data_IF_642729926681
#
_entry.id   IF_642729926681
#
_cell.length_a   1.000
_cell.length_b   1.000
_cell.length_c   1.000
_cell.angle_alpha   90.00
_cell.angle_beta   90.00
_cell.angle_gamma   90.00
#
_symmetry.space_group_name_H-M   'P 1'
#
loop_
_entity.id
_entity.type
_entity.pdbx_description
1 polymer ?
#
# COMPACT_ATOMS: atom_id res chain seq x y z
N UNK A 1 -11.01 -14.14 9.43
CA UNK A 1 -9.75 -13.90 9.09
C UNK A 1 -8.97 -15.16 8.88
N UNK A 2 -8.47 -15.64 7.90
CA UNK A 2 -7.75 -16.81 7.49
C UNK A 2 -6.70 -17.08 7.86
N UNK A 3 -5.54 -17.87 7.57
CA UNK A 3 -4.23 -17.67 8.29
C UNK A 3 -3.32 -17.62 6.85
N UNK A 4 -2.43 -17.59 7.08
CA UNK A 4 -1.00 -17.85 5.52
C UNK A 4 -0.82 -19.16 5.10
N UNK A 5 -1.25 -19.20 4.08
CA UNK A 5 -0.36 -20.47 3.43
C UNK A 5 1.60 -20.58 3.54
N UNK A 6 1.76 -21.79 3.62
CA UNK A 6 3.07 -22.21 3.75
C UNK A 6 3.86 -20.94 2.90
N UNK A 7 3.66 -20.86 1.97
CA UNK A 7 3.94 -20.22 0.60
C UNK A 7 4.39 -18.57 0.87
N UNK A 8 2.90 -18.16 1.45
CA UNK A 8 3.26 -16.40 2.05
C UNK A 8 2.05 -16.07 1.26
N UNK A 9 1.26 -16.73 0.15
CA UNK A 9 -0.08 -16.48 0.27
C UNK A 9 -1.23 -16.22 1.63
N UNK A 10 -1.73 -14.80 0.90
CA UNK A 10 -3.16 -14.02 1.97
C UNK A 10 -3.98 -15.26 1.89
N UNK A 11 -4.35 -15.55 3.55
CA UNK A 11 -5.91 -16.27 3.36
C UNK A 11 -6.81 -15.73 2.95
N UNK A 12 -7.92 -15.60 1.71
CA UNK A 12 -8.94 -15.36 1.09
C UNK A 12 -10.30 -14.74 1.63
N UNK A 13 -10.62 -13.48 2.00
CA UNK A 13 -11.80 -13.25 2.00
C UNK A 13 -12.08 -11.65 1.39
N UNK A 14 -12.43 -11.37 0.17
CA UNK A 14 -12.73 -10.39 -0.39
C UNK A 14 -12.16 -9.46 -1.13
N UNK A 15 -11.67 -9.90 -2.47
CA UNK A 15 -10.72 -8.55 -3.38
C UNK A 15 -9.72 -9.19 -3.54
N UNK A 16 -9.37 -9.45 -4.93
CA UNK A 16 -7.85 -10.14 -5.04
C UNK A 16 -7.19 -9.06 -5.06
N UNK A 17 -5.67 -9.33 -4.50
CA UNK A 17 -4.72 -8.79 -4.30
C UNK A 17 -3.65 -10.17 -4.32
N UNK A 18 -2.77 -10.02 -5.44
CA UNK A 18 -1.86 -10.95 -5.32
C UNK A 18 -0.58 -10.36 -4.95
N UNK A 19 -0.23 -9.54 -3.68
CA UNK A 19 0.67 -9.23 -2.92
C UNK A 19 1.02 -10.50 -2.13
N UNK A 20 2.37 -11.46 -2.49
CA UNK A 20 3.20 -11.63 -1.82
C UNK A 20 4.19 -11.28 -0.60
N UNK A 21 3.97 -11.68 0.51
CA UNK A 21 5.00 -11.12 1.97
C UNK A 21 5.40 -12.06 2.56
N UNK A 22 6.48 -12.14 3.45
CA UNK A 22 6.86 -12.89 4.13
C UNK A 22 6.51 -13.20 5.19
N UNK A 23 6.43 -14.38 5.71
CA UNK A 23 5.60 -14.86 7.06
C UNK A 23 5.93 -14.16 8.11
N UNK A 24 7.33 -14.28 8.56
CA UNK A 24 8.21 -13.32 9.20
C UNK A 24 8.19 -11.86 9.21
N UNK A 25 7.72 -11.47 9.79
CA UNK A 25 7.69 -9.92 9.55
C UNK A 25 9.46 -9.46 9.58
N UNK A 26 9.89 -8.36 8.74
CA UNK A 26 11.22 -7.98 9.12
C UNK A 26 10.81 -6.15 9.42
N UNK A 27 12.12 -5.85 10.08
CA UNK A 27 12.32 -4.54 10.43
C UNK A 27 12.66 -3.36 9.18
N UNK A 28 13.48 -3.74 8.12
CA UNK A 28 14.08 -3.15 7.02
C UNK A 28 12.98 -3.36 5.76
N UNK A 29 11.69 -4.26 5.99
CA UNK A 29 10.92 -4.28 5.02
C UNK A 29 10.43 -3.06 4.48
N UNK A 30 10.65 -3.11 3.42
CA UNK A 30 9.90 -1.64 2.77
C UNK A 30 9.64 -1.51 1.22
N UNK A 31 8.78 -0.51 0.44
CA UNK A 31 8.28 -1.15 -0.69
C UNK A 31 7.90 0.18 -1.50
N UNK A 32 7.75 0.54 -3.06
CA UNK A 32 7.11 1.17 -2.91
C UNK A 32 6.12 1.20 -3.20
N UNK A 33 5.01 2.44 -3.04
CA UNK A 33 3.82 2.07 -3.34
C UNK A 33 3.26 3.25 -4.49
N UNK A 34 2.85 2.68 -5.65
CA UNK A 34 2.34 3.83 -6.82
C UNK A 34 1.02 3.44 -6.61
N UNK A 35 0.33 4.95 -7.41
CA UNK A 35 -0.97 4.73 -7.57
C UNK A 35 -1.39 5.36 -8.80
N UNK A 36 -2.32 5.83 -9.38
CA UNK A 36 -2.99 6.69 -10.21
C UNK A 36 -4.13 7.36 -9.47
N UNK A 37 -3.83 9.36 -9.53
CA UNK A 37 -4.83 9.77 -8.74
C UNK A 37 -5.43 10.61 -9.82
N UNK A 38 -6.61 10.40 -10.13
CA UNK A 38 -7.95 11.29 -10.89
C UNK A 38 -8.28 12.53 -9.88
N UNK A 39 -7.94 13.60 -9.62
CA UNK A 39 -8.20 14.69 -9.11
C UNK A 39 -8.91 15.68 -10.09
N UNK A 40 -10.03 16.26 -9.34
CA UNK A 40 -11.06 17.36 -9.77
C UNK A 40 -10.13 18.24 -10.77
N UNK A 41 -8.61 18.68 -10.50
CA UNK A 41 -7.78 19.44 -11.24
C UNK A 41 -6.56 18.69 -12.12
N UNK A 42 -6.85 18.69 -13.13
CA UNK A 42 -5.88 17.94 -14.12
C UNK A 42 -4.46 18.48 -13.90
N UNK A 43 -4.16 19.40 -13.13
CA UNK A 43 -2.79 19.86 -12.59
C UNK A 43 -2.08 19.02 -11.81
N UNK A 44 -3.06 18.13 -10.75
CA UNK A 44 -2.52 17.48 -9.91
C UNK A 44 -3.20 15.78 -10.07
N UNK A 45 -3.61 15.55 -11.14
CA UNK A 45 -4.29 14.19 -11.68
C UNK A 45 -2.45 13.49 -12.15
N UNK A 46 -2.60 12.37 -11.89
CA UNK A 46 -1.55 11.62 -12.58
C UNK A 46 -1.20 10.67 -10.80
N UNK A 47 0.17 9.74 -11.89
CA UNK A 47 0.67 8.88 -10.73
C UNK A 47 1.55 9.70 -9.69
N UNK A 48 1.41 9.29 -8.29
CA UNK A 48 1.99 9.29 -7.59
C UNK A 48 2.79 8.18 -7.03
N UNK A 49 4.47 8.56 -6.49
CA UNK A 49 4.40 7.10 -5.56
C UNK A 49 4.95 7.62 -4.18
N UNK A 50 5.00 6.73 -3.36
CA UNK A 50 6.10 6.99 -2.28
C UNK A 50 7.06 5.62 -2.26
N UNK A 51 7.84 6.06 -1.76
CA UNK A 51 9.03 5.18 -1.81
C UNK A 51 9.69 5.12 0.02
N UNK A 52 10.22 3.69 -0.19
CA UNK A 52 10.41 3.12 1.50
C UNK A 52 9.46 3.06 2.76
N UNK A 53 8.28 3.31 2.26
CA UNK A 53 7.02 2.67 2.82
C UNK A 53 7.47 1.56 3.55
N UNK A 54 7.36 1.99 4.64
CA UNK A 54 7.45 0.71 5.95
C UNK A 54 6.26 0.01 6.19
N UNK A 55 5.84 -1.54 6.13
CA UNK A 55 5.05 -2.04 6.85
C UNK A 55 4.86 -2.72 7.90
N UNK A 56 4.24 -1.99 9.06
CA UNK A 56 3.89 -2.07 10.38
C UNK A 56 4.26 -3.62 10.61
N UNK A 57 5.00 -3.97 11.76
CA UNK A 57 5.30 -5.06 12.21
C UNK A 57 3.58 -6.09 12.23
N UNK A 58 3.67 -7.18 11.45
CA UNK A 58 2.40 -7.51 11.60
C UNK A 58 2.49 -9.45 12.00
N UNK A 59 1.22 -9.79 12.73
CA UNK A 59 1.46 -11.34 12.70
C UNK A 59 1.08 -11.94 11.89
N UNK A 60 2.15 -12.34 10.94
CA UNK A 60 1.72 -13.56 9.43
C UNK A 60 1.30 -14.89 9.96
N UNK A 61 0.86 -15.35 11.30
CA UNK A 61 -0.19 -16.34 11.20
C UNK A 61 -1.90 -15.76 11.17
N UNK A 62 -2.20 -14.36 11.09
CA UNK A 62 -3.27 -13.88 9.99
C UNK A 62 -2.33 -13.18 8.92
N UNK A 63 -3.96 -13.65 8.25
CA UNK A 63 -3.84 -12.68 6.78
C UNK A 63 -5.30 -11.97 6.63
N UNK A 64 -5.33 -10.91 7.02
CA UNK A 64 -6.37 -9.95 6.44
C UNK A 64 -6.23 -9.16 4.62
N UNK A 65 -4.85 -9.92 4.43
CA UNK A 65 -4.69 -9.33 3.08
C UNK A 65 -3.93 -8.06 3.40
N UNK A 66 -3.28 -7.28 2.01
CA UNK A 66 -2.55 -5.82 2.56
C UNK A 66 -3.26 -4.92 1.87
N UNK A 67 -3.62 -3.82 2.75
CA UNK A 67 -4.13 -2.89 2.40
C UNK A 67 -3.50 -1.71 2.14
N UNK A 68 -3.64 -0.60 1.57
CA UNK A 68 -3.24 0.55 0.95
C UNK A 68 -4.37 1.60 1.41
N UNK A 69 -3.95 2.03 2.55
CA UNK A 69 -4.87 3.18 2.63
C UNK A 69 -4.05 4.65 2.64
N UNK A 70 -5.00 5.37 1.57
CA UNK A 70 -4.65 5.96 0.91
C UNK A 70 -5.31 7.66 1.74
N UNK A 71 -4.78 8.79 2.44
CA UNK A 71 -4.60 9.65 3.16
C UNK A 71 -4.99 11.02 2.89
N UNK A 72 -5.93 11.91 3.08
CA UNK A 72 -5.49 13.41 2.82
C UNK A 72 -4.32 14.14 2.49
N UNK A 73 -4.18 15.08 1.14
CA UNK A 73 -2.41 15.51 1.27
C UNK A 73 -1.91 14.13 0.62
N UNK A 74 -2.03 13.27 -0.17
CA UNK A 74 -1.34 12.47 -0.93
C UNK A 74 -0.08 11.40 -0.32
N UNK A 75 -1.15 11.19 1.27
CA UNK A 75 -0.12 10.36 1.91
C UNK A 75 -0.97 8.90 1.99
N UNK A 76 -0.18 7.93 2.33
CA UNK A 76 -0.57 6.49 1.92
C UNK A 76 0.59 5.48 3.59
N UNK A 77 -0.55 4.96 3.98
CA UNK A 77 -0.09 3.90 4.91
C UNK A 77 -0.42 2.64 4.12
N UNK A 78 0.88 1.46 4.16
CA UNK A 78 0.52 0.36 3.74
C UNK A 78 0.83 -0.70 4.79
N UNK A 79 -0.29 -1.24 5.41
CA UNK A 79 -0.14 -2.44 6.09
C UNK A 79 -0.95 -4.16 5.72
N UNK A 80 -0.46 -5.10 6.88
CA UNK A 80 -1.06 -6.60 6.77
C UNK A 80 -1.92 -6.26 7.57
N UNK A 81 -3.65 -6.36 7.28
CA UNK A 81 -4.52 -6.42 8.26
C UNK A 81 -4.50 -7.60 9.65
N UNK A 82 -3.75 -7.48 10.24
CA UNK A 82 -3.51 -8.99 11.33
C UNK A 82 -4.63 -9.16 12.63
N UNK A 83 -5.99 -8.40 12.25
CA UNK A 83 -6.84 -8.69 13.30
C UNK A 83 -6.42 -6.99 14.41
N UNK A 84 -5.53 -6.07 14.11
CA UNK A 84 -4.74 -5.21 14.78
C UNK A 84 -3.80 -6.05 15.85
N UNK A 85 -3.05 -6.88 15.81
CA UNK A 85 -2.24 -7.24 16.61
C UNK A 85 -1.30 -7.02 17.36
N UNK A 86 -0.77 -5.55 17.26
CA UNK A 86 -0.01 -4.60 17.62
C UNK A 86 -0.48 -3.11 17.76
N UNK A 87 -1.64 -3.12 17.56
CA UNK A 87 -2.39 -1.75 17.67
C UNK A 87 -2.27 -0.89 15.82
N UNK A 88 -1.27 -0.96 15.58
CA UNK A 88 -0.98 -0.65 14.33
C UNK A 88 -1.73 -0.98 12.50
N UNK A 89 -2.35 -2.25 12.79
CA UNK A 89 -2.92 -3.08 11.84
C UNK A 89 -4.51 -2.76 11.81
N UNK A 90 -5.45 -1.96 12.13
CA UNK A 90 -7.11 -1.94 12.09
C UNK A 90 -7.20 -1.44 10.82
N UNK A 91 -8.11 -2.08 9.47
CA UNK A 91 -8.81 -1.46 8.59
C UNK A 91 -10.18 -0.61 9.15
N UNK A 92 -10.52 -0.78 10.11
CA UNK A 92 -11.56 -0.05 10.84
C UNK A 92 -11.53 1.05 11.25
N UNK A 93 -10.03 1.68 11.56
CA UNK A 93 -9.68 2.88 12.38
C UNK A 93 -8.39 3.38 11.70
N UNK A 94 -9.33 4.76 11.14
CA UNK A 94 -8.24 5.59 10.18
C UNK A 94 -6.93 6.21 11.06
N UNK A 95 -5.64 5.68 10.15
CA UNK A 95 -4.66 6.22 10.61
C UNK A 95 -4.34 7.79 11.36
N UNK A 96 -3.85 7.80 12.26
CA UNK A 96 -3.24 9.48 12.95
C UNK A 96 -2.52 9.61 12.23
N UNK A 97 -2.52 11.10 12.02
CA UNK A 97 -1.60 12.52 10.91
C UNK A 97 -0.08 12.50 12.10
N UNK A 98 -0.01 11.79 12.66
CA UNK A 98 1.18 11.46 13.52
C UNK A 98 1.74 10.30 13.07
N UNK A 99 0.99 9.27 12.48
CA UNK A 99 1.72 7.60 12.28
C UNK A 99 3.25 7.57 11.36
N UNK A 100 3.46 7.03 12.43
CA UNK A 100 5.25 6.75 11.89
C UNK A 100 5.13 5.89 10.88
N UNK A 101 4.27 4.95 10.39
CA UNK A 101 4.14 4.80 8.86
C UNK A 101 3.23 5.13 7.82
N UNK A 102 2.54 6.41 7.92
CA UNK A 102 2.12 6.79 7.29
C UNK A 102 3.55 7.66 6.45
N UNK A 103 3.74 7.71 4.81
CA UNK A 103 4.25 7.89 3.72
C UNK A 103 3.97 9.00 3.46
N UNK A 104 5.20 9.89 2.65
CA UNK A 104 4.15 11.25 1.78
C UNK A 104 4.38 10.52 0.02
N UNK A 105 3.40 10.75 -0.48
CA UNK A 105 3.18 10.71 -1.45
C UNK A 105 3.87 11.98 -2.89
N UNK A 106 4.56 11.77 -3.45
CA UNK A 106 5.37 12.38 -4.42
C UNK A 106 4.80 12.81 -6.18
N UNK A 107 4.57 13.61 -6.78
CA UNK A 107 4.17 12.89 -8.53
C UNK A 107 5.21 12.27 -8.94
N UNK A 108 5.18 11.38 -9.61
CA UNK A 108 6.22 9.85 -10.38
C UNK A 108 5.77 10.81 -11.49
N UNK A 109 7.45 11.34 -11.82
CA UNK A 109 7.62 11.73 -13.28
C UNK A 109 7.71 10.68 -14.22
N UNK A 110 8.35 9.53 -13.85
CA UNK A 110 8.67 8.52 -14.70
C UNK A 110 7.51 7.86 -15.16
N UNK A 111 6.43 7.66 -14.20
CA UNK A 111 5.05 6.83 -14.63
C UNK A 111 4.24 7.82 -15.27
N UNK A 112 4.35 9.25 -15.21
CA UNK A 112 3.38 9.99 -15.71
C UNK A 112 4.10 10.44 -16.80
N UNK A 113 5.51 10.09 -17.47
CA UNK A 113 5.42 10.45 -18.62
C UNK A 113 5.33 8.94 -19.72
N UNK A 114 5.63 7.75 -18.94
CA UNK A 114 5.97 6.53 -19.79
C UNK A 114 4.25 5.85 -19.44
N UNK A 115 3.55 6.10 -18.74
CA UNK A 115 1.68 5.76 -18.28
C UNK A 115 0.86 6.74 -18.11
N UNK A 116 0.83 8.33 -18.97
CA UNK A 116 0.13 8.96 -19.08
C UNK A 116 -1.17 7.98 -18.67
N UNK A 117 -2.06 9.33 -17.71
CA UNK A 117 -3.73 8.22 -17.38
C UNK A 117 -3.73 6.64 -17.12
N UNK A 118 -2.72 6.53 -17.16
CA UNK A 118 -2.63 5.05 -16.89
C UNK A 118 -2.48 4.03 -18.05
N UNK A 119 -2.03 4.54 -18.98
CA UNK A 119 -2.06 4.04 -20.79
C UNK A 119 -0.27 3.87 -20.75
N UNK A 120 0.29 3.02 -21.59
CA UNK A 120 1.33 3.37 -21.84
C UNK A 120 1.88 4.27 -22.86
N UNK A 121 2.67 4.84 -23.44
CA UNK A 121 2.85 5.42 -24.24
C UNK A 121 3.59 4.87 -25.16
N UNK A 122 2.67 4.70 -25.98
CA UNK A 122 3.43 4.08 -27.10
C UNK A 122 4.37 4.94 -27.96
N UNK A 123 5.53 4.95 -28.30
CA UNK A 123 6.55 5.18 -28.74
C UNK A 123 5.97 5.17 -30.36
N UNK A 124 5.90 5.52 -31.45
CA UNK A 124 5.42 4.72 -32.73
C UNK A 124 7.13 5.48 -33.25
#
# INVERSE_FOLDING_TARGET
>A
MLPMDGDGNPGESGGQCCMRYPMEWQADLRVTVRWLVDKKNEKTSGWYKAENVRIPQYDGSRSGGVWAIFLPGDRVKLMVADGNANGRNSVAVRPGDDDPDVAQGVPDDEWNYEYPKGVMRRIQ
#
